data_IF_147308692780
#
_entry.id   IF_147308692780
#
_cell.length_a   1.000
_cell.length_b   1.000
_cell.length_c   1.000
_cell.angle_alpha   90.00
_cell.angle_beta   90.00
_cell.angle_gamma   90.00
#
_symmetry.space_group_name_H-M   'P 1'
#
loop_
_entity.id
_entity.type
_entity.pdbx_description
1 polymer ?
#
# COMPACT_ATOMS: atom_id res chain seq x y z
N UNK A 1 -14.28 15.53 18.10
CA UNK A 1 -12.89 15.14 18.06
C UNK A 1 -13.02 13.88 18.14
N UNK A 2 -13.43 12.64 18.99
CA UNK A 2 -13.62 11.29 19.03
C UNK A 2 -14.09 10.76 17.55
N UNK A 3 -14.99 11.21 17.00
CA UNK A 3 -15.74 10.58 15.64
C UNK A 3 -14.42 11.05 14.29
N UNK A 4 -13.74 11.77 14.61
CA UNK A 4 -12.57 12.29 13.73
C UNK A 4 -11.33 11.11 13.88
N UNK A 5 -11.08 11.07 15.31
CA UNK A 5 -10.09 9.53 15.46
C UNK A 5 -10.43 8.60 15.04
N UNK A 6 -11.60 7.92 15.01
CA UNK A 6 -12.06 6.72 14.66
C UNK A 6 -12.11 6.81 13.52
N UNK A 7 -12.53 7.98 12.55
CA UNK A 7 -12.61 7.55 11.02
C UNK A 7 -11.17 8.21 10.41
N UNK A 8 -10.28 8.57 10.95
CA UNK A 8 -8.68 8.73 10.95
C UNK A 8 -8.44 6.95 10.88
N UNK A 9 -8.02 6.25 12.16
CA UNK A 9 -7.61 5.33 12.21
C UNK A 9 -8.60 4.02 11.54
N UNK A 10 -10.21 4.07 11.41
CA UNK A 10 -10.64 2.99 10.73
C UNK A 10 -9.81 3.21 9.20
N UNK A 11 -9.88 4.58 8.30
CA UNK A 11 -9.72 4.71 7.40
C UNK A 11 -8.55 4.57 6.60
N UNK A 12 -7.35 4.67 7.66
CA UNK A 12 -5.68 4.43 7.75
C UNK A 12 -5.55 2.51 7.81
N UNK A 13 -6.59 2.45 8.39
CA UNK A 13 -6.31 0.55 8.67
C UNK A 13 -7.44 -0.18 7.78
N UNK A 14 -8.02 0.35 7.14
CA UNK A 14 -9.27 -0.13 5.54
C UNK A 14 -7.78 0.21 4.47
N UNK A 15 -7.00 1.10 4.39
CA UNK A 15 -6.47 1.89 3.01
C UNK A 15 -5.02 0.94 3.10
N UNK A 16 -4.53 0.53 4.42
CA UNK A 16 -2.84 -0.16 4.43
C UNK A 16 -3.47 -1.40 4.70
N UNK A 17 -4.54 -1.93 4.68
CA UNK A 17 -4.70 -3.49 5.53
C UNK A 17 -4.47 -4.35 3.73
N UNK A 18 -4.98 -3.82 2.93
CA UNK A 18 -4.70 -4.71 1.56
C UNK A 18 -3.41 -4.63 0.93
N UNK A 19 -2.32 -3.76 1.01
CA UNK A 19 -1.09 -3.97 1.04
C UNK A 19 -0.11 -5.40 1.77
N UNK A 20 -0.85 -5.43 2.73
CA UNK A 20 -0.08 -7.08 3.31
C UNK A 20 -0.85 -7.94 2.61
N UNK A 21 -2.23 -7.94 1.82
CA UNK A 21 -2.28 -9.02 1.36
C UNK A 21 -1.86 -8.82 -0.15
N UNK A 22 -1.26 -7.91 -0.26
CA UNK A 22 -0.50 -8.04 -2.02
C UNK A 22 0.47 -8.79 -1.95
N UNK A 23 1.19 -9.82 -0.96
CA UNK A 23 1.98 -10.88 -1.17
C UNK A 23 1.33 -12.02 -1.26
N UNK A 24 0.30 -12.15 -1.17
CA UNK A 24 -0.30 -13.29 -1.56
C UNK A 24 -0.84 -13.51 -3.01
N UNK A 25 -1.10 -12.41 -3.76
CA UNK A 25 -1.31 -12.35 -5.27
C UNK A 25 -0.07 -11.89 -6.35
N UNK A 26 0.82 -11.75 -5.68
CA UNK A 26 2.45 -11.22 -6.18
C UNK A 26 3.51 -11.98 -5.99
N UNK A 27 3.30 -13.41 -5.78
CA UNK A 27 4.34 -14.29 -4.98
C UNK A 27 5.52 -14.67 -5.92
N UNK A 28 6.81 -14.75 -5.56
CA UNK A 28 7.77 -15.11 -6.73
C UNK A 28 7.44 -16.41 -7.54
N UNK A 29 7.15 -17.01 -6.60
CA UNK A 29 7.18 -18.83 -6.96
C UNK A 29 6.03 -19.06 -7.64
N UNK A 30 4.81 -17.82 -8.13
CA UNK A 30 3.61 -18.49 -8.95
C UNK A 30 4.40 -18.37 -10.79
N UNK A 31 3.50 -19.17 -11.49
CA UNK A 31 3.33 -19.73 -12.54
C UNK A 31 2.71 -18.43 -13.65
N UNK A 32 3.15 -18.11 -14.60
CA UNK A 32 2.38 -17.09 -15.61
C UNK A 32 0.90 -17.28 -15.57
N UNK A 33 0.15 -18.59 -15.95
CA UNK A 33 -1.29 -18.50 -15.32
C UNK A 33 -1.48 -18.28 -13.97
N UNK A 34 -1.07 -18.63 -13.65
CA UNK A 34 -1.53 -18.37 -11.84
C UNK A 34 -1.79 -16.79 -11.53
N UNK A 35 -0.52 -16.11 -12.03
CA UNK A 35 -0.21 -14.47 -12.32
C UNK A 35 -1.08 -13.96 -12.71
N UNK A 36 -1.94 -14.56 -14.08
CA UNK A 36 -3.14 -14.22 -15.23
C UNK A 36 -4.03 -13.88 -13.93
N UNK A 37 -4.35 -14.81 -13.45
CA UNK A 37 -5.72 -14.75 -12.84
C UNK A 37 -5.77 -13.88 -11.25
N UNK A 38 -4.32 -13.59 -10.65
CA UNK A 38 -4.33 -13.09 -9.26
C UNK A 38 -3.83 -11.66 -9.55
N UNK A 39 -3.30 -11.24 -11.09
CA UNK A 39 -2.47 -9.94 -11.57
C UNK A 39 -4.24 -8.70 -11.39
N UNK A 40 -5.20 -9.65 -11.65
CA UNK A 40 -6.47 -8.85 -11.89
C UNK A 40 -7.13 -8.06 -10.41
N UNK A 41 -6.71 -9.06 -9.37
CA UNK A 41 -7.10 -8.85 -7.82
C UNK A 41 -6.11 -7.49 -7.05
N UNK A 42 -4.75 -7.82 -7.66
CA UNK A 42 -3.57 -6.87 -7.16
C UNK A 42 -4.26 -5.57 -7.75
N UNK A 43 -4.43 -5.29 -8.72
CA UNK A 43 -4.81 -4.08 -9.23
C UNK A 43 -6.42 -3.33 -8.77
N UNK A 44 -7.11 -4.02 -8.21
CA UNK A 44 -8.19 -3.58 -7.41
C UNK A 44 -7.93 -3.32 -6.38
N UNK A 45 -6.95 -3.96 -5.50
CA UNK A 45 -6.01 -3.70 -4.29
C UNK A 45 -5.62 -2.58 -4.02
N UNK A 46 -5.01 -1.96 -5.12
CA UNK A 46 -4.29 -0.44 -5.03
C UNK A 46 -5.18 0.47 -5.23
N UNK A 47 -6.88 0.48 -5.01
CA UNK A 47 -7.89 0.95 -5.34
C UNK A 47 -7.76 1.64 -3.27
N UNK A 48 -7.80 0.68 -2.25
CA UNK A 48 -7.86 0.95 -0.91
C UNK A 48 -6.85 1.66 -0.38
N UNK A 49 -5.42 1.50 -0.69
CA UNK A 49 -5.07 2.86 -0.11
C UNK A 49 -4.63 4.28 -1.51
N UNK A 50 -5.50 4.51 -2.36
CA UNK A 50 -6.10 5.49 -2.65
C UNK A 50 -6.90 6.13 -1.57
N UNK A 51 -8.22 5.25 -1.53
CA UNK A 51 -9.10 6.22 -1.09
C UNK A 51 -9.43 6.32 0.41
N UNK A 52 -8.83 5.53 0.97
CA UNK A 52 -8.64 5.22 2.29
C UNK A 52 -7.27 5.94 2.86
N UNK A 53 -6.47 6.16 2.08
CA UNK A 53 -5.65 7.31 1.83
C UNK A 53 -5.60 8.44 2.04
N UNK A 54 -6.08 9.30 1.08
CA UNK A 54 -6.87 10.38 0.93
C UNK A 54 -7.58 10.48 2.26
N UNK A 55 -8.66 9.42 2.57
CA UNK A 55 -9.70 10.07 3.93
C UNK A 55 -8.50 10.16 5.23
N UNK A 56 -7.32 9.00 5.08
CA UNK A 56 -6.61 9.09 6.66
C UNK A 56 -5.71 10.52 6.72
N UNK A 57 -5.04 10.76 5.25
CA UNK A 57 -4.64 12.21 4.92
C UNK A 57 -5.14 13.16 5.63
N UNK A 58 -6.71 13.20 4.80
CA UNK A 58 -7.24 14.69 5.23
C UNK A 58 -7.55 15.37 6.72
N UNK A 59 -8.26 13.52 7.19
CA UNK A 59 -8.69 13.46 8.24
C UNK A 59 -7.80 13.87 9.59
N UNK A 60 -6.03 13.06 9.40
CA UNK A 60 -4.90 13.46 9.90
C UNK A 60 -4.62 15.02 9.53
N UNK A 61 -4.82 15.65 8.81
CA UNK A 61 -4.74 17.06 8.84
C UNK A 61 -5.98 17.73 10.12
N UNK A 62 -7.19 17.30 9.31
CA UNK A 62 -8.45 17.77 10.25
C UNK A 62 -8.06 17.49 11.95
N UNK A 63 -7.36 16.53 12.32
CA UNK A 63 -7.05 16.62 13.79
C UNK A 63 -5.66 17.41 13.73
N UNK A 64 -4.68 17.53 13.23
CA UNK A 64 -3.64 18.66 13.49
C UNK A 64 -3.65 20.11 13.43
N UNK A 65 -5.17 20.39 12.95
CA UNK A 65 -5.38 22.28 13.07
C UNK A 65 -6.54 22.10 14.19
N UNK A 66 -7.19 21.14 14.72
CA UNK A 66 -8.40 21.34 15.68
C UNK A 66 -7.92 20.92 17.04
N UNK A 67 -6.85 19.93 16.93
CA UNK A 67 -6.20 19.43 18.57
C UNK A 67 -5.01 20.56 18.83
N UNK A 68 -5.33 21.09 20.12
CA UNK A 68 -3.87 21.31 21.41
C UNK A 68 -3.34 20.53 21.21
N UNK A 69 -2.31 19.86 20.66
CA UNK A 69 -1.64 18.32 20.97
C UNK A 69 0.09 19.33 21.09
N UNK A 70 0.12 18.73 22.68
CA UNK A 70 1.70 18.76 23.11
C UNK A 70 2.35 18.33 22.22
N UNK A 71 3.97 18.93 22.61
CA UNK A 71 4.70 19.03 21.29
C UNK A 71 5.28 17.36 20.94
N UNK A 72 4.98 16.64 21.65
CA UNK A 72 5.46 15.05 21.42
C UNK A 72 4.21 14.52 20.54
N UNK A 73 2.99 14.48 20.90
CA UNK A 73 1.77 14.07 20.63
C UNK A 73 1.82 14.86 18.52
N UNK A 74 2.39 16.15 18.49
CA UNK A 74 2.64 16.58 17.16
C UNK A 74 3.68 15.80 16.30
N UNK A 75 4.91 15.92 16.98
CA UNK A 75 6.01 14.76 16.24
C UNK A 75 5.23 13.60 16.08
N UNK A 76 4.57 13.21 16.94
CA UNK A 76 4.10 11.75 16.39
C UNK A 76 3.03 11.46 15.16
N UNK A 77 2.25 12.82 14.86
CA UNK A 77 1.71 12.70 14.04
C UNK A 77 1.94 12.93 12.72
N UNK A 78 2.86 14.09 12.57
CA UNK A 78 3.64 14.37 11.67
C UNK A 78 4.77 13.07 11.02
N UNK A 79 5.07 12.29 12.02
CA UNK A 79 5.84 11.05 11.69
C UNK A 79 5.34 10.05 10.79
N UNK A 80 3.70 10.17 11.91
CA UNK A 80 3.00 9.04 11.17
C UNK A 80 2.38 9.69 9.49
N UNK A 81 2.28 10.98 9.51
CA UNK A 81 2.17 11.64 8.22
C UNK A 81 2.89 11.13 7.46
N UNK A 82 4.29 11.20 7.37
CA UNK A 82 5.43 11.17 6.94
C UNK A 82 5.91 10.13 5.86
N UNK A 83 5.17 8.67 7.08
CA UNK A 83 4.94 7.94 6.91
C UNK A 83 4.15 7.37 5.94
N UNK A 84 3.10 7.48 5.95
CA UNK A 84 1.59 7.40 5.21
C UNK A 84 2.04 8.15 3.39
N UNK A 85 2.96 9.55 3.13
CA UNK A 85 3.27 9.83 2.21
C UNK A 85 4.08 8.86 2.17
N UNK A 86 4.96 8.01 1.93
CA UNK A 86 5.85 7.57 1.74
C UNK A 86 5.42 5.50 0.68
N UNK A 87 4.38 5.81 1.93
CA UNK A 87 3.86 4.56 1.57
C UNK A 87 2.78 4.67 0.28
N UNK A 88 2.16 5.64 0.27
CA UNK A 88 1.44 6.67 -0.78
C UNK A 88 2.76 6.47 -2.45
N UNK A 89 3.45 7.09 -2.06
CA UNK A 89 4.54 7.37 -3.26
C UNK A 89 4.77 5.92 -3.69
N UNK A 90 5.64 5.01 -2.73
CA UNK A 90 5.84 3.23 -3.11
C UNK A 90 4.76 2.38 -4.07
N UNK A 91 3.82 3.01 -3.29
CA UNK A 91 2.16 2.38 -4.05
C UNK A 91 1.73 2.79 -5.58
N UNK A 92 1.99 4.08 -5.77
CA UNK A 92 1.62 4.73 -6.73
C UNK A 92 2.91 4.99 -7.79
N UNK A 93 3.95 5.06 -7.50
CA UNK A 93 5.18 5.68 -8.25
C UNK A 93 6.11 3.94 -8.74
N UNK A 94 6.03 3.11 -7.62
CA UNK A 94 6.94 1.87 -7.81
C UNK A 94 5.82 0.74 -7.93
N UNK A 95 5.07 0.19 -7.11
CA UNK A 95 4.34 -0.81 -7.59
C UNK A 95 3.47 -0.81 -8.77
N UNK A 96 1.90 0.29 -8.73
CA UNK A 96 1.01 0.04 -9.59
C UNK A 96 1.53 -0.07 -11.05
N UNK A 97 2.61 1.14 -11.37
CA UNK A 97 3.29 1.32 -12.89
C UNK A 97 4.04 0.09 -13.05
N UNK A 98 4.39 -0.81 -12.39
CA UNK A 98 4.90 -2.26 -12.59
C UNK A 98 4.14 -3.23 -12.64
N UNK A 99 3.08 -3.33 -11.70
CA UNK A 99 2.00 -4.51 -12.04
C UNK A 99 1.14 -4.06 -13.57
N UNK A 100 0.73 -2.75 -13.65
CA UNK A 100 0.13 -2.35 -14.91
C UNK A 100 0.73 -2.78 -16.25
N UNK A 101 2.20 -2.98 -16.05
CA UNK A 101 3.50 -2.89 -17.20
C UNK A 101 3.26 -4.94 -16.91
N UNK A 102 3.51 -5.48 -15.89
CA UNK A 102 3.15 -7.10 -15.98
C UNK A 102 1.89 -7.50 -16.39
N UNK A 103 0.77 -6.51 -16.07
CA UNK A 103 -0.66 -7.37 -16.62
C UNK A 103 -0.78 -7.01 -18.09
N UNK A 104 -0.59 -5.85 -18.70
CA UNK A 104 -0.30 -5.73 -20.34
C UNK A 104 0.86 -6.57 -21.30
N UNK A 105 1.83 -7.37 -20.72
CA UNK A 105 2.81 -7.75 -21.24
C UNK A 105 1.70 -9.32 -20.68
N UNK A 106 1.43 -9.35 -19.80
CA UNK A 106 0.34 -10.66 -19.23
C UNK A 106 -1.05 -11.04 -20.50
N UNK A 107 -1.23 -10.15 -20.95
CA UNK A 107 -2.67 -10.06 -21.43
C UNK A 107 -2.09 -10.08 -23.23
N UNK A 108 -1.39 -9.70 -23.57
CA UNK A 108 -0.77 -9.89 -24.90
C UNK A 108 -0.83 -10.74 -25.72
N UNK A 109 -1.88 -11.02 -26.66
CA UNK A 109 -1.64 -12.17 -27.53
C UNK A 109 -1.15 -12.54 -27.80
N UNK A 110 0.79 -12.30 -27.88
CA UNK A 110 1.54 -12.92 -27.90
C UNK A 110 2.31 -13.84 -26.97
N UNK A 111 1.87 -13.62 -25.60
CA UNK A 111 2.21 -14.44 -24.59
C UNK A 111 0.94 -15.07 -24.38
N UNK A 112 0.21 -15.74 -24.37
CA UNK A 112 -0.75 -16.53 -24.71
C UNK A 112 -0.01 -17.89 -24.31
N UNK A 113 0.86 -18.16 -25.04
CA UNK A 113 1.50 -19.76 -25.07
C UNK A 113 2.67 -19.63 -23.42
N UNK A 114 2.61 -18.40 -23.11
CA UNK A 114 4.15 -18.40 -22.63
C UNK A 114 3.70 -19.08 -20.93
N UNK A 115 4.51 -20.11 -20.37
CA UNK A 115 4.52 -20.87 -19.15
C UNK A 115 5.26 -20.55 -18.13
N UNK A 116 6.17 -20.08 -18.18
CA UNK A 116 7.16 -19.44 -17.15
C UNK A 116 7.52 -17.88 -17.72
N UNK A 117 7.80 -17.49 -16.58
CA UNK A 117 8.26 -16.18 -16.99
C UNK A 117 9.78 -15.54 -17.51
N UNK A 118 10.02 -15.19 -18.59
CA UNK A 118 11.27 -14.83 -19.05
C UNK A 118 12.09 -13.93 -18.22
N UNK A 119 13.49 -13.66 -18.46
CA UNK A 119 14.02 -13.06 -17.03
C UNK A 119 13.72 -11.94 -16.93
N UNK A 120 13.65 -11.29 -17.69
CA UNK A 120 13.16 -9.60 -17.78
C UNK A 120 11.93 -9.47 -17.28
N UNK A 121 10.90 -10.49 -17.12
CA UNK A 121 9.33 -10.34 -16.91
C UNK A 121 9.75 -10.58 -15.25
N UNK A 122 10.51 -11.69 -14.89
CA UNK A 122 10.92 -12.14 -13.58
C UNK A 122 11.39 -10.92 -13.11
N UNK A 123 12.12 -9.96 -13.60
CA UNK A 123 12.89 -8.91 -13.05
C UNK A 123 11.48 -8.22 -12.37
N UNK A 124 10.51 -7.77 -12.99
CA UNK A 124 9.31 -7.49 -12.85
C UNK A 124 8.18 -6.74 -12.12
N UNK A 125 8.41 -8.95 -11.41
CA UNK A 125 7.78 -9.71 -10.98
C UNK A 125 8.37 -9.34 -9.22
N UNK A 126 9.74 -9.83 -9.54
CA UNK A 126 10.59 -9.18 -8.24
C UNK A 126 10.44 -7.91 -7.67
N UNK A 127 11.12 -6.92 -8.44
CA UNK A 127 10.14 -5.22 -8.05
C UNK A 127 9.11 -4.99 -7.04
N UNK A 128 8.17 -5.62 -8.01
CA UNK A 128 6.80 -5.04 -7.39
C UNK A 128 6.97 -5.87 -5.98
N UNK A 129 7.19 -6.93 -5.97
CA UNK A 129 7.11 -8.04 -4.64
C UNK A 129 7.95 -7.47 -3.50
N UNK A 130 8.86 -7.13 -4.11
CA UNK A 130 10.09 -5.78 -3.15
C UNK A 130 9.49 -5.31 -2.56
N UNK A 131 8.72 -3.86 -3.56
CA UNK A 131 7.96 -2.86 -3.33
C UNK A 131 6.93 -2.96 -2.12
N UNK A 132 6.10 -4.11 -2.38
CA UNK A 132 5.74 -4.17 -1.41
C UNK A 132 5.91 -4.92 0.12
N UNK A 133 6.82 -5.54 0.37
CA UNK A 133 7.34 -5.52 1.62
C UNK A 133 7.62 -4.07 2.26
N UNK A 134 8.26 -3.51 1.29
CA UNK A 134 8.78 -2.31 1.98
C UNK A 134 7.54 -1.31 2.39
N UNK A 135 6.27 -1.63 1.27
CA UNK A 135 4.81 -0.75 1.85
C UNK A 135 4.72 -1.07 2.81
N UNK A 136 4.61 -2.61 3.02
CA UNK A 136 4.09 -3.45 4.20
C UNK A 136 4.78 -3.07 5.76
N UNK A 137 6.32 -2.72 5.48
CA UNK A 137 7.23 -2.60 6.67
C UNK A 137 7.03 -1.08 7.04
N UNK A 138 6.63 -0.05 6.51
CA UNK A 138 6.25 1.01 6.85
C UNK A 138 4.17 1.35 7.39
N UNK A 139 3.49 0.51 6.32
CA UNK A 139 2.76 0.13 7.43
C UNK A 139 2.77 -0.18 8.55
N UNK A 140 3.30 -1.07 8.82
CA UNK A 140 3.77 -1.98 10.07
C UNK A 140 3.80 -0.97 11.32
N UNK A 141 4.95 -0.25 10.46
CA UNK A 141 5.45 1.11 11.65
C UNK A 141 4.61 2.14 11.89
N UNK A 142 3.18 2.26 10.79
CA UNK A 142 1.72 3.01 10.95
C UNK A 142 1.01 2.38 12.00
N UNK A 143 0.77 1.27 12.15
CA UNK A 143 0.01 0.29 13.43
C UNK A 143 0.80 0.49 14.58
N UNK A 144 2.58 0.47 14.62
CA UNK A 144 3.07 0.95 16.26
C UNK A 144 2.57 2.11 16.19
N UNK A 145 2.79 3.09 15.30
CA UNK A 145 2.54 4.54 16.09
C UNK A 145 1.29 4.55 17.15
N UNK A 146 0.43 4.19 15.92
CA UNK A 146 -1.04 3.99 16.38
C UNK A 146 -1.45 3.28 17.10
N UNK A 147 -0.54 2.42 18.07
CA UNK A 147 -0.79 1.59 19.23
C UNK A 147 -0.16 2.64 20.65
N UNK A 148 1.13 2.82 19.65
CA UNK A 148 1.93 3.60 20.83
C UNK A 148 1.66 4.83 21.22
N UNK A 149 0.18 5.78 20.68
CA UNK A 149 0.14 7.09 20.42
C UNK A 149 0.61 7.53 22.21
N UNK A 150 1.25 8.56 22.61
CA UNK A 150 1.36 9.30 23.19
C UNK A 150 0.13 10.14 24.10
N UNK A 151 -0.36 9.46 25.43
CA UNK A 151 -1.29 10.00 26.31
C UNK A 151 -2.42 9.20 26.13
N UNK A 152 -1.94 7.56 26.26
CA UNK A 152 -3.00 6.55 26.55
C UNK A 152 -2.58 5.98 28.01
#
# INVERSE_FOLDING_TARGET
MEILVVVHVLSALIGIGPTFLGHVFLQRRQNVQQYRSSIGFAGKMERFPKIGGTIAVLSGLGLALSGDYGTFAQLWLYGTLVIYVLIQITMIAAVAPTLKKLRDWLYDPGNQHVTAFPPEQQKWVNRASGWLYVASGLGILIFIFMIVKPGA
#
